data_IF_523969240905
#
_entry.id   IF_523969240905
#
_cell.length_a   1.000
_cell.length_b   1.000
_cell.length_c   1.000
_cell.angle_alpha   90.00
_cell.angle_beta   90.00
_cell.angle_gamma   90.00
#
_symmetry.space_group_name_H-M   'P 1'
#
loop_
_entity.id
_entity.type
_entity.pdbx_description
1 polymer ?
#
# COMPACT_ATOMS: atom_id res chain seq x y z
N UNK A 1 -70.84 -18.78 36.48
CA UNK A 1 -71.03 -17.64 37.87
C UNK A 1 -70.37 -16.44 36.91
N UNK A 2 -71.03 -15.18 36.55
CA UNK A 2 -70.90 -13.98 36.33
C UNK A 2 -69.36 -13.70 35.85
N UNK A 3 -69.87 -13.06 34.67
CA UNK A 3 -69.12 -11.69 33.84
C UNK A 3 -68.33 -10.61 34.79
N UNK A 4 -67.28 -10.57 34.32
CA UNK A 4 -67.53 -8.42 33.66
C UNK A 4 -65.81 -8.02 33.88
N UNK A 5 -65.95 -7.50 32.22
CA UNK A 5 -65.02 -6.51 31.75
C UNK A 5 -64.19 -5.55 32.90
N UNK A 6 -63.34 -4.98 32.96
CA UNK A 6 -62.83 -3.23 32.18
C UNK A 6 -61.68 -3.08 32.02
N UNK A 7 -60.89 -2.05 30.99
CA UNK A 7 -59.58 -2.08 30.29
C UNK A 7 -59.22 -1.08 31.56
N UNK A 8 -58.06 -1.28 31.97
CA UNK A 8 -56.95 0.32 32.55
C UNK A 8 -55.69 -0.01 32.08
N UNK A 9 -55.08 0.85 30.50
CA UNK A 9 -54.29 0.98 30.47
C UNK A 9 -53.09 1.61 31.19
N UNK A 10 -52.03 1.71 32.07
CA UNK A 10 -51.61 2.38 32.47
C UNK A 10 -49.99 2.09 32.07
N UNK A 11 -49.34 2.82 31.31
CA UNK A 11 -47.42 2.71 31.23
C UNK A 11 -46.84 3.01 32.24
N UNK A 12 -46.28 2.26 32.44
CA UNK A 12 -45.13 2.42 33.60
C UNK A 12 -43.88 2.35 32.54
N UNK A 13 -42.78 3.10 32.47
CA UNK A 13 -41.83 2.77 31.88
C UNK A 13 -41.23 2.76 32.98
N UNK A 14 -40.41 1.85 33.10
CA UNK A 14 -39.22 1.13 34.24
C UNK A 14 -38.38 1.36 32.65
N UNK A 15 -37.17 1.89 32.26
CA UNK A 15 -35.65 1.32 32.06
C UNK A 15 -35.22 1.36 32.94
N UNK A 16 -34.31 -0.01 32.80
CA UNK A 16 -33.05 -0.53 33.48
C UNK A 16 -32.54 -1.74 32.30
N UNK A 17 -32.02 -1.87 31.31
CA UNK A 17 -30.22 -2.06 30.96
C UNK A 17 -29.98 -3.58 31.62
N UNK A 18 -30.24 -4.31 30.33
CA UNK A 18 -29.04 -5.55 30.49
C UNK A 18 -28.29 -5.26 28.80
N UNK A 19 -27.31 -4.81 29.02
CA UNK A 19 -25.88 -4.76 27.89
C UNK A 19 -25.96 -5.94 27.45
N UNK A 20 -25.97 -6.44 25.94
CA UNK A 20 -25.29 -7.71 25.86
C UNK A 20 -25.13 -7.25 24.14
N UNK A 21 -23.93 -6.49 23.81
CA UNK A 21 -22.82 -6.18 23.27
C UNK A 21 -22.99 -6.99 21.89
N UNK A 22 -23.63 -7.25 20.60
CA UNK A 22 -23.15 -8.20 19.79
C UNK A 22 -21.98 -7.77 18.79
N UNK A 23 -21.09 -6.91 19.20
CA UNK A 23 -19.78 -6.73 18.46
C UNK A 23 -19.60 -7.64 17.52
N UNK A 24 -19.79 -7.73 15.98
CA UNK A 24 -19.04 -8.70 15.35
C UNK A 24 -17.66 -8.41 15.62
N UNK A 25 -16.76 -10.01 15.36
CA UNK A 25 -15.52 -9.85 16.01
C UNK A 25 -14.88 -9.57 14.80
N UNK A 26 -14.45 -8.14 15.25
CA UNK A 26 -12.96 -7.95 14.14
C UNK A 26 -12.10 -8.57 15.31
N UNK A 27 -11.70 -9.75 15.34
CA UNK A 27 -10.38 -10.25 15.88
C UNK A 27 -9.73 -11.18 14.77
N UNK A 28 -9.24 -11.29 13.86
CA UNK A 28 -8.32 -12.15 13.37
C UNK A 28 -7.71 -11.50 11.99
N UNK A 29 -7.50 -9.88 12.10
CA UNK A 29 -6.15 -9.70 11.12
C UNK A 29 -5.11 -8.42 11.84
N UNK A 30 -5.60 -8.28 13.02
CA UNK A 30 -3.85 -7.77 13.59
C UNK A 30 -3.10 -8.31 14.60
N UNK A 31 -3.13 -9.74 14.73
CA UNK A 31 -2.32 -10.76 15.13
C UNK A 31 -0.96 -10.52 14.56
N UNK A 32 -1.00 -10.12 13.37
CA UNK A 32 0.62 -10.94 12.35
C UNK A 32 1.08 -9.22 12.17
N UNK A 33 0.85 -8.25 12.46
CA UNK A 33 0.94 -6.77 12.16
C UNK A 33 2.59 -6.52 12.83
N UNK A 34 2.93 -7.75 13.78
CA UNK A 34 3.85 -7.77 14.59
C UNK A 34 5.12 -8.55 13.80
N UNK A 35 4.91 -9.39 12.34
CA UNK A 35 6.06 -10.39 12.26
C UNK A 35 7.19 -9.89 12.09
N UNK A 36 8.21 -9.47 12.61
CA UNK A 36 9.71 -9.46 13.28
C UNK A 36 10.03 -10.03 11.47
N UNK A 37 9.85 -9.18 10.68
CA UNK A 37 10.53 -9.35 9.65
C UNK A 37 11.80 -10.23 9.61
N UNK A 38 12.32 -11.79 8.99
CA UNK A 38 13.55 -12.21 9.01
C UNK A 38 14.24 -11.40 7.86
N UNK A 39 15.80 -11.58 8.45
CA UNK A 39 16.59 -10.97 6.91
C UNK A 39 16.39 -11.18 5.50
N UNK A 40 15.94 -12.76 5.48
CA UNK A 40 15.46 -13.24 4.01
C UNK A 40 14.41 -12.49 3.58
N UNK A 41 13.29 -12.17 4.70
CA UNK A 41 11.86 -12.11 3.92
C UNK A 41 12.28 -10.35 3.48
N UNK A 42 13.13 -9.46 3.77
CA UNK A 42 13.46 -8.47 3.54
C UNK A 42 14.80 -8.71 2.49
N UNK A 43 15.29 -8.95 2.21
CA UNK A 43 16.17 -9.39 1.13
C UNK A 43 14.97 -10.18 -0.60
N UNK A 44 13.97 -10.76 -0.10
CA UNK A 44 13.20 -11.38 -1.21
C UNK A 44 12.18 -10.32 -1.67
N UNK A 45 11.91 -9.32 -0.70
CA UNK A 45 10.93 -7.83 -0.84
C UNK A 45 12.27 -6.89 -1.75
N UNK A 46 12.86 -6.44 -1.22
CA UNK A 46 14.22 -5.61 -1.90
C UNK A 46 14.34 -6.50 -3.52
N UNK A 47 14.42 -7.36 -3.87
CA UNK A 47 14.84 -7.99 -5.50
C UNK A 47 13.88 -7.94 -6.34
N UNK A 48 12.30 -8.22 -5.25
CA UNK A 48 11.40 -8.61 -6.35
C UNK A 48 10.67 -7.01 -6.54
N UNK A 49 11.16 -5.68 -5.76
CA UNK A 49 11.18 -4.54 -6.14
C UNK A 49 11.81 -3.90 -7.21
N UNK A 50 13.25 -4.19 -6.81
CA UNK A 50 14.35 -3.67 -7.93
C UNK A 50 14.30 -4.38 -9.58
N UNK A 51 13.36 -5.77 -9.39
CA UNK A 51 13.19 -6.48 -10.43
C UNK A 51 11.75 -5.78 -11.36
N UNK A 52 10.60 -5.57 -10.69
CA UNK A 52 9.67 -5.38 -10.91
C UNK A 52 9.83 -3.90 -11.29
N UNK A 53 10.20 -2.85 -10.46
CA UNK A 53 10.07 -1.49 -11.00
C UNK A 53 10.74 -1.20 -12.40
N UNK A 54 11.93 -1.96 -12.72
CA UNK A 54 12.75 -2.56 -13.95
C UNK A 54 12.11 -2.50 -15.11
N UNK A 55 11.18 -3.90 -15.38
CA UNK A 55 9.72 -4.27 -15.79
C UNK A 55 9.01 -3.82 -15.92
N UNK A 56 8.42 -2.49 -15.53
CA UNK A 56 7.30 -1.48 -15.13
C UNK A 56 7.86 -0.87 -15.96
N UNK A 57 8.97 0.06 -15.52
CA UNK A 57 9.68 1.19 -16.14
C UNK A 57 9.66 1.13 -17.96
N UNK A 58 9.78 0.07 -18.19
CA UNK A 58 9.69 -0.13 -19.66
C UNK A 58 8.73 -0.32 -20.33
N UNK A 59 7.54 -1.05 -19.56
CA UNK A 59 6.22 -0.78 -20.29
C UNK A 59 5.48 0.73 -19.98
N UNK A 60 6.25 0.97 -19.14
CA UNK A 60 5.43 2.71 -18.77
C UNK A 60 5.94 3.82 -19.68
N UNK A 61 7.58 3.71 -20.14
CA UNK A 61 7.68 4.07 -21.39
C UNK A 61 7.31 4.06 -22.64
N UNK A 62 7.04 2.98 -22.67
CA UNK A 62 5.87 2.90 -24.00
C UNK A 62 4.56 2.99 -23.50
N UNK A 63 3.92 3.21 -22.75
CA UNK A 63 2.62 3.22 -22.60
C UNK A 63 2.65 4.90 -22.74
N UNK A 64 3.14 5.72 -21.66
CA UNK A 64 3.30 7.04 -21.55
C UNK A 64 3.35 8.07 -23.01
N UNK A 65 4.36 7.15 -24.48
CA UNK A 65 4.64 7.83 -25.41
C UNK A 65 3.07 7.71 -25.90
N UNK A 66 2.21 6.57 -26.13
CA UNK A 66 0.80 6.93 -26.35
C UNK A 66 -0.30 7.68 -25.91
N UNK A 67 -0.05 7.88 -24.47
CA UNK A 67 -1.52 8.14 -23.25
C UNK A 67 -1.51 9.45 -22.92
N UNK A 68 -0.40 9.84 -23.23
CA UNK A 68 -0.03 11.64 -23.09
C UNK A 68 -0.26 12.60 -23.99
N UNK A 69 -0.89 13.65 -24.14
CA UNK A 69 -1.15 14.24 -25.22
C UNK A 69 -0.09 15.60 -25.86
N UNK A 70 0.23 14.99 -26.67
CA UNK A 70 1.62 16.06 -27.49
C UNK A 70 1.93 17.04 -26.56
N UNK A 71 2.77 16.86 -25.28
CA UNK A 71 3.50 18.07 -24.54
C UNK A 71 4.13 17.12 -24.00
N UNK A 72 5.24 16.98 -24.85
CA UNK A 72 6.78 16.51 -24.40
C UNK A 72 7.13 16.96 -23.17
N UNK A 73 7.30 17.58 -22.08
CA UNK A 73 7.47 18.40 -21.10
C UNK A 73 6.79 17.42 -20.36
N UNK A 74 5.94 16.69 -20.27
CA UNK A 74 4.80 16.18 -19.08
C UNK A 74 5.21 14.70 -19.78
N UNK A 75 5.29 14.22 -20.61
CA UNK A 75 6.06 12.82 -21.21
C UNK A 75 6.83 12.43 -20.32
N UNK A 76 8.16 13.81 -20.88
CA UNK A 76 9.51 13.32 -19.93
C UNK A 76 9.21 13.49 -18.39
N UNK A 77 8.71 13.91 -17.91
CA UNK A 77 8.33 14.37 -16.36
C UNK A 77 7.85 13.21 -16.04
N UNK A 78 7.01 11.95 -16.45
CA UNK A 78 6.15 10.63 -16.27
C UNK A 78 7.11 9.89 -16.70
N UNK A 79 8.15 9.92 -17.42
CA UNK A 79 9.12 9.05 -17.78
C UNK A 79 10.36 9.05 -16.62
N UNK A 80 10.92 10.23 -16.61
CA UNK A 80 12.11 10.37 -15.17
C UNK A 80 11.27 9.70 -13.69
N UNK A 81 9.92 10.24 -13.95
CA UNK A 81 9.06 9.43 -12.17
C UNK A 81 9.53 8.44 -12.17
N UNK A 82 9.34 7.22 -13.23
CA UNK A 82 9.74 6.16 -13.46
C UNK A 82 11.16 5.81 -13.25
N UNK A 83 11.89 5.94 -14.02
CA UNK A 83 13.26 6.36 -14.03
C UNK A 83 13.78 6.24 -12.27
N UNK A 84 13.21 7.73 -11.83
CA UNK A 84 13.44 7.78 -10.64
C UNK A 84 13.45 6.45 -9.38
N UNK A 85 12.47 5.90 -9.58
CA UNK A 85 11.44 4.89 -9.03
C UNK A 85 12.85 3.61 -8.91
N UNK A 86 12.77 3.26 -10.70
CA UNK A 86 13.87 1.92 -11.14
C UNK A 86 15.18 2.47 -10.42
N UNK A 87 15.69 3.46 -10.66
CA UNK A 87 17.16 3.98 -9.77
C UNK A 87 17.70 3.79 -8.49
N UNK A 88 16.02 4.40 -7.67
CA UNK A 88 16.23 4.11 -6.41
C UNK A 88 16.12 2.32 -5.94
N UNK A 89 14.88 2.25 -6.22
CA UNK A 89 15.03 0.58 -6.20
C UNK A 89 16.30 -0.49 -6.56
N UNK A 90 16.90 -0.16 -7.80
CA UNK A 90 18.35 -0.75 -7.91
C UNK A 90 19.52 -0.39 -7.16
N UNK A 91 19.46 1.21 -6.37
CA UNK A 91 20.44 1.43 -5.60
C UNK A 91 20.54 0.53 -3.87
N UNK A 92 18.46 0.65 -3.35
CA UNK A 92 18.54 0.10 -2.73
C UNK A 92 18.91 -1.56 -2.73
N UNK A 93 18.33 -2.53 -3.53
CA UNK A 93 18.66 -3.80 -3.41
C UNK A 93 20.60 -3.53 -3.51
N UNK A 94 21.59 -2.65 -3.90
CA UNK A 94 23.63 -2.83 -3.74
C UNK A 94 23.42 -2.45 -2.95
N UNK A 95 22.74 -1.55 -1.80
CA UNK A 95 23.27 -1.10 -0.87
C UNK A 95 22.77 -2.23 0.63
N UNK A 96 21.46 -2.85 0.12
CA UNK A 96 21.36 -4.05 1.26
C UNK A 96 21.97 -4.96 0.73
N UNK A 97 22.51 -5.83 -0.60
CA UNK A 97 23.42 -6.38 -0.87
C UNK A 97 24.79 -6.24 -0.06
N UNK A 98 25.65 -4.44 0.22
CA UNK A 98 26.58 -4.68 0.79
C UNK A 98 26.18 -4.50 1.91
N UNK A 99 25.13 -3.92 2.79
CA UNK A 99 25.44 -4.40 4.10
C UNK A 99 25.12 -5.21 4.99
N UNK A 100 24.34 -6.04 3.65
CA UNK A 100 23.25 -7.07 4.85
C UNK A 100 22.49 -7.37 6.13
N UNK A 101 22.03 -6.36 6.33
CA UNK A 101 21.45 -5.31 7.74
C UNK A 101 20.19 -4.53 7.28
N UNK A 102 19.19 -5.01 7.39
CA UNK A 102 17.69 -4.02 7.47
C UNK A 102 18.32 -2.57 8.22
N UNK A 103 18.52 -2.77 9.37
CA UNK A 103 18.53 -1.85 10.66
C UNK A 103 19.39 -0.90 9.95
N UNK A 104 20.82 -1.21 9.10
CA UNK A 104 21.87 -0.11 8.71
C UNK A 104 20.84 0.77 8.15
N UNK A 105 21.66 2.05 8.86
CA UNK A 105 20.84 3.41 8.60
C UNK A 105 20.84 4.39 7.16
N UNK A 106 22.01 3.45 6.54
CA UNK A 106 22.26 3.71 4.66
C UNK A 106 20.83 3.20 3.96
N UNK A 107 20.99 1.43 4.58
CA UNK A 107 19.41 0.78 4.33
C UNK A 107 18.19 1.50 4.05
N UNK A 108 18.34 1.93 5.70
CA UNK A 108 16.83 2.85 6.02
C UNK A 108 16.70 4.07 4.94
N UNK A 109 17.50 4.49 5.30
CA UNK A 109 17.64 5.90 4.22
C UNK A 109 17.58 5.61 2.34
N UNK A 110 17.84 4.50 2.51
CA UNK A 110 17.59 4.35 0.69
C UNK A 110 16.23 3.68 0.77
N UNK A 111 15.14 2.93 1.56
CA UNK A 111 13.89 2.34 1.86
C UNK A 111 13.42 3.93 1.70
N UNK A 112 13.43 4.75 2.53
CA UNK A 112 13.20 6.38 2.21
C UNK A 112 13.02 6.82 1.03
N UNK A 113 13.90 7.09 0.18
CA UNK A 113 14.31 7.55 -0.86
C UNK A 113 13.21 6.75 -1.56
N UNK A 114 13.58 5.99 -1.85
CA UNK A 114 12.61 4.29 -2.67
C UNK A 114 11.27 4.75 -2.65
N UNK A 115 10.33 4.75 -1.36
CA UNK A 115 8.78 4.79 -1.18
C UNK A 115 8.65 6.61 -1.42
N UNK A 116 9.63 7.31 -1.36
CA UNK A 116 9.29 9.08 -1.97
C UNK A 116 9.27 8.90 -3.65
N UNK A 117 10.50 8.17 -3.85
CA UNK A 117 9.99 8.28 -5.78
C UNK A 117 9.15 7.33 -6.28
N UNK A 118 8.55 6.43 -5.53
CA UNK A 118 7.14 5.52 -5.89
C UNK A 118 6.36 6.57 -5.72
N UNK A 119 6.25 7.42 -4.67
CA UNK A 119 4.81 8.09 -4.15
C UNK A 119 4.84 9.37 -5.30
N UNK A 120 5.86 9.72 -5.60
CA UNK A 120 5.81 10.67 -6.93
C UNK A 120 5.05 9.94 -8.59
N UNK A 121 5.58 8.41 -8.56
CA UNK A 121 4.94 8.03 -9.69
C UNK A 121 3.47 7.68 -9.37
N UNK A 122 2.78 7.34 -8.17
CA UNK A 122 1.60 6.99 -8.11
C UNK A 122 1.29 8.20 -8.28
N UNK A 123 1.17 9.85 -7.89
CA UNK A 123 0.30 10.78 -8.58
C UNK A 123 -0.04 10.27 -9.96
N UNK A 124 1.40 10.15 -10.96
CA UNK A 124 1.40 10.21 -12.28
C UNK A 124 0.03 9.00 -12.88
N UNK A 125 0.35 7.74 -12.34
CA UNK A 125 -0.42 6.99 -12.28
C UNK A 125 -2.01 6.76 -12.02
N UNK A 126 -2.01 8.31 -11.17
CA UNK A 126 -3.93 8.13 -10.97
C UNK A 126 -4.24 9.43 -11.78
N UNK A 127 -2.96 9.95 -12.33
CA UNK A 127 -3.59 11.53 -12.83
C UNK A 127 -3.95 11.08 -14.27
N UNK A 128 -3.36 9.79 -14.89
CA UNK A 128 -3.71 9.56 -16.30
C UNK A 128 -4.24 7.84 -16.25
N UNK A 129 -5.46 7.60 -17.18
CA UNK A 129 -5.55 6.12 -17.84
C UNK A 129 -4.71 5.38 -18.83
N UNK A 130 -3.95 4.77 -18.29
CA UNK A 130 -3.03 3.91 -18.73
C UNK A 130 -4.02 2.39 -18.91
N UNK A 131 -2.83 1.51 -19.88
CA UNK A 131 -3.61 0.18 -20.40
C UNK A 131 -4.19 -0.54 -18.88
N UNK A 132 -4.76 -1.66 -18.83
CA UNK A 132 -5.65 -2.37 -17.66
C UNK A 132 -3.99 -3.32 -17.18
N UNK A 133 -3.33 -3.88 -18.54
CA UNK A 133 -1.70 -4.11 -17.95
C UNK A 133 -0.99 -3.50 -16.74
N UNK A 134 -0.83 -2.27 -17.64
CA UNK A 134 0.35 -1.32 -16.67
C UNK A 134 -0.81 -0.93 -14.95
N UNK A 135 -1.54 -0.73 -15.55
CA UNK A 135 -2.67 -0.55 -13.70
C UNK A 135 -1.95 -1.70 -13.13
N UNK A 136 -2.30 -3.21 -13.64
CA UNK A 136 -2.09 -4.64 -12.82
C UNK A 136 -0.58 -4.32 -12.67
N UNK A 137 0.19 -3.87 -13.66
CA UNK A 137 1.68 -3.54 -12.54
C UNK A 137 1.78 -3.45 -11.76
N UNK A 138 1.36 -2.29 -11.91
CA UNK A 138 1.52 -0.85 -10.97
C UNK A 138 0.86 -0.98 -9.77
N UNK A 139 -0.54 -1.92 -9.13
CA UNK A 139 -0.64 -2.56 -8.20
C UNK A 139 -0.09 -3.80 -7.59
N UNK A 140 1.02 -4.50 -8.68
CA UNK A 140 1.25 -5.51 -7.91
C UNK A 140 2.90 -5.16 -6.90
N UNK A 141 3.65 -3.75 -8.22
CA UNK A 141 4.87 -3.27 -7.84
C UNK A 141 3.89 -2.45 -6.19
N UNK A 142 3.32 -1.63 -6.34
CA UNK A 142 2.58 -1.03 -5.14
C UNK A 142 2.72 -2.12 -4.00
N UNK A 143 2.02 -3.03 -4.26
CA UNK A 143 1.75 -4.26 -3.02
C UNK A 143 3.48 -4.51 -2.46
N UNK A 144 4.43 -4.66 -3.10
CA UNK A 144 5.65 -4.51 -2.54
C UNK A 144 6.17 -3.73 -2.08
N UNK A 145 5.87 -2.70 -2.39
CA UNK A 145 6.40 -1.50 -1.50
C UNK A 145 5.62 -0.62 -0.71
N UNK A 146 4.10 -1.53 -0.41
CA UNK A 146 3.97 -1.42 0.82
C UNK A 146 4.51 -2.44 1.76
N UNK A 147 4.82 -3.51 1.26
CA UNK A 147 5.34 -4.82 2.21
C UNK A 147 6.63 -4.10 2.60
N UNK A 148 7.90 -3.50 1.91
CA UNK A 148 8.83 -2.84 2.17
C UNK A 148 8.35 -1.77 3.16
N UNK A 149 7.52 -0.59 2.93
CA UNK A 149 7.07 0.41 3.86
C UNK A 149 6.82 -0.75 5.37
N UNK A 150 5.76 -1.45 4.88
CA UNK A 150 5.51 -2.35 6.80
C UNK A 150 6.73 -2.64 7.89
N UNK A 151 7.91 -3.33 6.85
CA UNK A 151 9.13 -3.82 7.22
C UNK A 151 9.90 -2.50 7.96
N UNK A 152 9.37 -1.34 7.31
CA UNK A 152 10.75 -0.67 7.87
C UNK A 152 9.60 0.88 9.21
N UNK A 153 8.36 0.11 9.32
CA UNK A 153 7.16 1.05 9.91
C UNK A 153 6.98 2.27 9.40
N UNK A 154 7.02 2.62 8.09
CA UNK A 154 6.60 3.52 7.44
C UNK A 154 5.23 3.46 6.86
N UNK A 155 4.52 4.81 6.72
CA UNK A 155 3.50 5.16 6.00
C UNK A 155 3.33 4.24 4.64
N UNK A 156 2.20 3.69 4.48
CA UNK A 156 2.13 2.95 3.06
C UNK A 156 1.83 4.04 2.26
N UNK A 157 1.47 3.72 0.66
CA UNK A 157 1.21 4.46 -0.10
C UNK A 157 -0.17 4.70 -0.98
#
# INVERSE_FOLDING_TARGET
MISTFIRGTATILAAALYLAFSLPQARAQDANRDTVYAKTDVADIVERVARRTGSFKDDFDKAVAHSIPDSDKMEDKAKHRADDLHDSAKKLKDVFGDKHDKNDPKVREQVDRTLSAASDLNRVMLEFRYTEKLQRDWDLLKSDLNGLAAVYNLPPM
#
